data_IF_457142484543
#
_entry.id   IF_457142484543
#
_cell.length_a   1.000
_cell.length_b   1.000
_cell.length_c   1.000
_cell.angle_alpha   90.00
_cell.angle_beta   90.00
_cell.angle_gamma   90.00
#
_symmetry.space_group_name_H-M   'P 1'
#
loop_
_entity.id
_entity.type
_entity.pdbx_description
1 polymer ?
#
# COMPACT_ATOMS: atom_id res chain seq x y z
N UNK A 1 -8.80 -4.81 -23.22
CA UNK A 1 -9.02 -3.51 -22.61
C UNK A 1 -8.24 -4.06 -21.23
N UNK A 2 -7.23 -2.96 -21.16
CA UNK A 2 -6.56 -1.83 -21.43
C UNK A 2 -5.38 -1.85 -21.08
N UNK A 3 -4.24 -1.73 -21.34
CA UNK A 3 -2.73 -1.77 -20.93
C UNK A 3 -2.75 -0.64 -20.45
N UNK A 4 -3.14 -0.43 -19.32
CA UNK A 4 -2.16 0.76 -18.62
C UNK A 4 -0.85 1.16 -18.32
N UNK A 5 0.05 1.14 -18.94
CA UNK A 5 1.41 1.43 -19.06
C UNK A 5 1.19 3.53 -19.12
N UNK A 6 1.14 3.89 -17.99
CA UNK A 6 1.21 5.34 -17.69
C UNK A 6 2.36 5.86 -18.05
N UNK A 7 2.64 6.19 -19.90
CA UNK A 7 3.88 6.75 -20.12
C UNK A 7 3.31 8.57 -20.35
N UNK A 8 4.14 9.16 -19.38
CA UNK A 8 3.95 10.55 -19.12
C UNK A 8 4.21 11.07 -20.53
N UNK A 9 3.60 12.15 -21.07
CA UNK A 9 4.18 12.74 -22.28
C UNK A 9 5.34 13.95 -22.04
N UNK A 10 6.30 14.16 -22.44
CA UNK A 10 7.31 14.74 -22.90
C UNK A 10 6.62 16.13 -22.16
N UNK A 11 8.08 16.43 -21.62
CA UNK A 11 7.81 18.28 -20.99
C UNK A 11 7.50 18.52 -19.75
N UNK A 12 7.58 18.84 -18.60
CA UNK A 12 7.41 19.74 -17.38
C UNK A 12 8.65 20.05 -16.66
N UNK A 13 8.79 21.03 -16.76
CA UNK A 13 9.72 21.88 -15.88
C UNK A 13 9.05 22.37 -14.83
N UNK A 14 9.58 22.00 -13.72
CA UNK A 14 9.15 22.23 -12.47
C UNK A 14 10.21 23.44 -11.42
N UNK A 15 10.29 24.61 -11.61
CA UNK A 15 11.30 25.06 -10.91
C UNK A 15 10.98 25.55 -9.91
N UNK A 16 11.71 24.73 -8.28
CA UNK A 16 11.94 24.75 -7.21
C UNK A 16 13.05 24.76 -6.55
N UNK A 17 13.51 26.64 -5.97
CA UNK A 17 14.54 27.43 -5.79
C UNK A 17 14.78 27.11 -4.70
N UNK A 18 15.88 25.69 -4.38
CA UNK A 18 17.00 25.76 -3.38
C UNK A 18 17.61 24.80 -3.94
N UNK A 19 18.97 24.74 -3.41
CA UNK A 19 20.15 23.77 -3.87
C UNK A 19 20.53 22.88 -2.85
N UNK A 20 20.04 21.76 -3.53
CA UNK A 20 20.84 20.24 -3.22
C UNK A 20 20.66 19.37 -4.05
N UNK A 21 20.94 19.30 -5.58
CA UNK A 21 21.06 17.99 -6.10
C UNK A 21 20.11 17.64 -6.96
N UNK A 22 20.33 18.40 -8.34
CA UNK A 22 19.26 18.58 -9.45
C UNK A 22 20.35 17.53 -10.53
N UNK A 23 19.30 16.41 -10.85
CA UNK A 23 19.56 15.77 -11.87
C UNK A 23 18.96 16.64 -13.38
N UNK A 24 19.49 16.87 -13.88
CA UNK A 24 19.15 17.78 -15.19
C UNK A 24 18.59 16.61 -15.96
N UNK A 25 17.02 17.06 -16.02
CA UNK A 25 16.37 16.31 -17.08
C UNK A 25 16.97 17.02 -18.58
N UNK A 26 17.84 17.68 -18.87
CA UNK A 26 18.10 17.84 -20.19
C UNK A 26 19.27 16.50 -20.76
N UNK A 27 19.71 16.05 -19.82
CA UNK A 27 20.52 14.86 -19.91
C UNK A 27 20.27 13.62 -19.85
N UNK A 28 19.07 12.91 -19.08
CA UNK A 28 18.92 11.74 -19.27
C UNK A 28 18.90 10.89 -20.49
N UNK A 29 19.88 10.09 -20.64
CA UNK A 29 19.78 9.04 -21.65
C UNK A 29 18.91 7.96 -21.61
N UNK A 30 18.27 7.50 -22.93
CA UNK A 30 17.26 6.45 -23.33
C UNK A 30 17.42 5.29 -22.03
N UNK A 31 18.55 4.96 -21.87
CA UNK A 31 18.72 4.14 -20.93
C UNK A 31 18.92 4.34 -19.72
N UNK A 32 18.47 5.15 -18.96
CA UNK A 32 18.78 5.94 -17.65
C UNK A 32 17.25 6.21 -17.19
N UNK A 33 16.60 6.43 -18.78
CA UNK A 33 15.19 6.60 -18.51
C UNK A 33 14.14 5.25 -18.17
N UNK A 34 14.72 3.99 -19.14
CA UNK A 34 14.24 2.72 -19.18
C UNK A 34 14.67 2.18 -17.66
N UNK A 35 15.61 2.63 -17.02
CA UNK A 35 16.14 1.92 -16.11
C UNK A 35 15.16 2.36 -14.76
N UNK A 36 14.70 3.38 -14.87
CA UNK A 36 14.04 4.41 -13.36
C UNK A 36 12.74 4.22 -13.68
N UNK A 37 12.15 4.68 -14.84
CA UNK A 37 10.92 4.37 -14.86
C UNK A 37 10.09 3.41 -15.88
N UNK A 38 10.71 1.91 -16.43
CA UNK A 38 10.04 0.78 -17.12
C UNK A 38 10.54 -0.50 -16.48
N UNK A 39 11.40 -0.25 -15.62
CA UNK A 39 12.14 -1.94 -15.08
C UNK A 39 12.55 -1.31 -13.53
N UNK A 40 12.27 -2.69 -12.59
CA UNK A 40 12.47 -2.74 -11.23
C UNK A 40 11.22 -2.14 -10.62
N UNK A 41 11.30 -2.04 -9.56
CA UNK A 41 10.08 -2.43 -8.60
C UNK A 41 9.69 -0.72 -7.91
N UNK A 42 10.75 0.10 -8.32
CA UNK A 42 10.82 2.01 -8.36
C UNK A 42 9.64 2.15 -9.48
N UNK A 43 9.78 1.30 -10.70
CA UNK A 43 8.83 1.86 -11.79
C UNK A 43 7.42 1.58 -11.53
N UNK A 44 6.66 0.73 -10.43
CA UNK A 44 5.50 0.41 -10.26
C UNK A 44 4.76 1.45 -9.64
N UNK A 45 3.74 1.64 -10.03
CA UNK A 45 2.70 3.09 -8.75
C UNK A 45 2.09 2.57 -8.21
N UNK A 46 1.82 1.23 -7.48
CA UNK A 46 0.94 1.03 -6.55
C UNK A 46 2.07 0.10 -6.08
N UNK A 47 1.37 -0.72 -5.16
CA UNK A 47 2.34 -1.89 -4.66
C UNK A 47 3.56 -2.28 -4.95
N UNK A 48 4.85 -2.13 -4.20
CA UNK A 48 6.37 -3.16 -4.32
C UNK A 48 6.68 -3.45 -3.88
N UNK A 49 7.38 -4.69 -4.50
CA UNK A 49 8.45 -5.45 -3.30
C UNK A 49 10.15 -4.72 -3.04
N UNK A 50 10.42 -4.83 -2.24
CA UNK A 50 11.96 -3.99 -1.47
C UNK A 50 12.69 -4.73 -2.26
N UNK A 51 12.44 -6.05 -2.46
CA UNK A 51 13.57 -6.79 -3.65
C UNK A 51 12.99 -6.26 -5.57
N UNK A 52 13.95 -5.83 -5.79
CA UNK A 52 13.33 -5.69 -7.49
C UNK A 52 13.05 -7.19 -8.13
N UNK A 53 13.99 -8.05 -7.76
CA UNK A 53 13.49 -9.20 -8.36
C UNK A 53 12.13 -10.18 -7.73
N UNK A 54 11.05 -9.43 -7.06
CA UNK A 54 9.81 -10.21 -6.60
C UNK A 54 9.32 -9.01 -6.92
N UNK A 55 7.89 -10.02 -7.26
CA UNK A 55 6.59 -9.38 -8.10
C UNK A 55 5.66 -9.76 -7.63
N UNK A 56 5.57 -11.06 -6.52
CA UNK A 56 4.57 -11.22 -5.80
C UNK A 56 3.55 -10.33 -5.44
N UNK A 57 4.09 -9.22 -4.71
CA UNK A 57 3.07 -8.20 -4.12
C UNK A 57 2.29 -7.26 -5.45
N UNK A 58 3.21 -6.48 -6.06
CA UNK A 58 2.18 -5.77 -7.34
C UNK A 58 1.36 -7.06 -8.24
N UNK A 59 1.61 -8.40 -8.09
CA UNK A 59 0.81 -9.34 -9.04
C UNK A 59 -0.76 -9.50 -7.85
N UNK A 60 -0.69 -9.82 -6.77
CA UNK A 60 -1.22 -10.11 -5.71
C UNK A 60 -2.52 -8.59 -5.63
N UNK A 61 -2.04 -7.06 -5.46
CA UNK A 61 -2.62 -5.70 -5.70
C UNK A 61 -3.05 -5.84 -6.60
N UNK A 62 -2.71 -6.42 -8.32
CA UNK A 62 -3.51 -6.57 -9.11
C UNK A 62 -4.83 -7.68 -9.50
N UNK A 63 -4.48 -8.66 -8.92
CA UNK A 63 -5.03 -9.56 -9.15
C UNK A 63 -6.84 -9.25 -8.18
N UNK A 64 -6.46 -8.60 -6.51
CA UNK A 64 -7.37 -8.16 -5.65
C UNK A 64 -8.24 -7.16 -6.51
N UNK A 65 -7.63 -6.14 -7.22
CA UNK A 65 -8.07 -5.12 -7.64
C UNK A 65 -8.84 -5.45 -8.92
N UNK A 66 -8.95 -6.47 -9.83
CA UNK A 66 -9.29 -7.01 -10.59
C UNK A 66 -10.79 -7.63 -10.47
N UNK A 67 -10.36 -8.28 -8.93
CA UNK A 67 -11.74 -8.97 -7.80
C UNK A 67 -12.64 -8.03 -7.45
N UNK A 68 -12.08 -6.90 -7.36
CA UNK A 68 -13.04 -5.97 -6.45
C UNK A 68 -13.73 -4.78 -7.55
N UNK A 69 -12.99 -4.67 -8.72
CA UNK A 69 -13.13 -3.88 -10.01
C UNK A 69 -12.19 -3.28 -10.64
N UNK A 70 -11.40 -2.24 -10.10
CA UNK A 70 -10.33 -1.68 -10.58
C UNK A 70 -9.53 -0.98 -9.16
N UNK A 71 -8.71 -0.44 -9.65
CA UNK A 71 -8.01 0.15 -8.30
C UNK A 71 -8.01 1.40 -8.04
N UNK A 72 -9.48 1.81 -7.96
CA UNK A 72 -10.30 2.64 -7.43
C UNK A 72 -11.03 2.50 -6.60
N UNK A 73 -11.67 0.78 -6.84
CA UNK A 73 -12.25 0.54 -6.56
C UNK A 73 -12.05 0.03 -4.81
N UNK A 74 -10.13 0.00 -4.49
CA UNK A 74 -10.02 -0.89 -3.71
C UNK A 74 -8.89 0.37 -3.11
N UNK A 75 -9.00 1.36 -3.13
CA UNK A 75 -8.60 2.76 -2.72
C UNK A 75 -9.50 2.98 -1.32
N UNK A 76 -8.94 3.48 -0.51
CA UNK A 76 -9.95 3.50 1.07
C UNK A 76 -10.32 2.63 1.64
N UNK A 77 -9.99 1.30 1.28
CA UNK A 77 -10.44 0.34 2.18
C UNK A 77 -10.12 -0.11 3.31
N UNK A 78 -10.66 -1.41 4.64
CA UNK A 78 -10.18 -1.37 5.62
C UNK A 78 -9.23 -2.81 5.60
N UNK A 79 -8.33 -2.45 6.24
CA UNK A 79 -7.40 -3.51 6.60
C UNK A 79 -7.68 -4.99 7.17
N UNK A 80 -9.02 -4.93 7.68
CA UNK A 80 -9.55 -6.10 8.21
C UNK A 80 -10.35 -7.02 7.19
N UNK A 81 -11.02 -6.30 6.09
CA UNK A 81 -11.65 -6.40 4.67
C UNK A 81 -11.04 -7.31 4.51
N UNK A 82 -9.44 -6.62 3.78
CA UNK A 82 -8.49 -7.21 3.40
C UNK A 82 -8.35 -8.73 3.41
N UNK A 83 -8.01 -9.00 4.93
CA UNK A 83 -7.32 -9.51 6.01
C UNK A 83 -8.40 -11.18 5.78
N UNK A 84 -10.16 -10.32 5.90
CA UNK A 84 -10.67 -11.42 5.55
C UNK A 84 -10.65 -12.05 4.10
N UNK A 85 -10.72 -11.49 2.91
CA UNK A 85 -10.75 -11.65 1.40
C UNK A 85 -9.60 -12.75 1.23
N UNK A 86 -8.11 -12.27 1.94
CA UNK A 86 -7.12 -13.05 1.57
C UNK A 86 -6.69 -14.28 2.68
N UNK A 87 -7.68 -14.47 3.94
CA UNK A 87 -7.41 -15.56 4.61
C UNK A 87 -8.38 -16.68 4.49
N UNK A 88 -9.70 -15.94 4.40
CA UNK A 88 -10.87 -16.25 4.70
C UNK A 88 -11.60 -16.47 6.13
N UNK A 89 -10.52 -16.12 6.85
CA UNK A 89 -10.95 -15.59 8.45
C UNK A 89 -12.16 -14.54 8.73
N UNK A 90 -12.35 -14.73 9.99
CA UNK A 90 -12.99 -13.48 10.67
C UNK A 90 -12.26 -12.35 11.06
N UNK A 91 -12.78 -10.83 10.85
CA UNK A 91 -11.61 -10.22 11.94
C UNK A 91 -12.59 -9.46 12.47
N UNK A 92 -12.30 -8.52 13.38
CA UNK A 92 -12.63 -7.91 14.68
C UNK A 92 -11.47 -6.89 15.00
N UNK A 93 -12.35 -5.85 14.99
CA UNK A 93 -12.00 -4.21 15.26
C UNK A 93 -11.71 -3.85 17.05
N UNK A 94 -10.68 -3.80 17.32
CA UNK A 94 -10.58 -3.21 18.66
C UNK A 94 -9.82 -1.81 18.41
N UNK A 95 -10.60 -0.77 18.95
CA UNK A 95 -9.80 0.31 19.69
C UNK A 95 -8.89 0.68 20.74
N UNK A 96 -7.63 0.84 20.43
CA UNK A 96 -6.63 1.20 21.33
C UNK A 96 -7.39 1.92 22.17
N UNK A 97 -8.11 2.84 22.32
CA UNK A 97 -8.35 3.74 23.45
C UNK A 97 -9.49 3.07 24.24
N UNK A 98 -9.84 1.91 24.00
CA UNK A 98 -11.47 1.00 24.67
C UNK A 98 -10.71 -0.10 25.31
N UNK A 99 -9.54 -0.42 25.24
CA UNK A 99 -9.15 -1.95 25.84
C UNK A 99 -9.56 -1.52 27.49
N UNK A 100 -10.34 -1.90 28.14
CA UNK A 100 -10.35 -2.15 29.55
C UNK A 100 -9.23 -2.33 30.52
N UNK A 101 -8.85 -3.97 29.80
CA UNK A 101 -7.68 -4.68 30.27
C UNK A 101 -6.53 -5.06 29.63
N UNK A 102 -5.21 -4.11 29.69
CA UNK A 102 -4.57 -4.15 28.57
C UNK A 102 -3.47 -5.34 29.04
N UNK A 103 -3.22 -5.40 30.53
CA UNK A 103 -2.55 -6.92 30.92
C UNK A 103 -3.28 -8.30 30.27
N UNK A 104 -4.74 -8.30 30.40
CA UNK A 104 -5.44 -9.37 29.91
C UNK A 104 -4.91 -9.30 28.57
N UNK A 105 -5.36 -8.32 27.49
CA UNK A 105 -5.38 -8.03 26.10
C UNK A 105 -3.68 -8.55 25.73
N UNK A 106 -2.43 -7.81 26.21
CA UNK A 106 -1.18 -8.60 26.00
C UNK A 106 -1.18 -10.18 26.31
N UNK A 107 -1.60 -10.89 27.45
CA UNK A 107 -1.45 -11.83 27.60
C UNK A 107 -2.03 -12.77 26.77
N UNK A 108 -3.21 -12.44 26.19
CA UNK A 108 -4.42 -13.83 25.78
C UNK A 108 -4.42 -13.20 24.23
N UNK A 109 -4.27 -12.14 23.75
CA UNK A 109 -4.45 -12.38 22.52
C UNK A 109 -3.00 -11.54 21.77
N UNK A 110 -2.34 -10.66 22.27
CA UNK A 110 -1.24 -10.31 21.37
C UNK A 110 -0.27 -11.51 21.80
N UNK A 111 -0.07 -11.84 22.62
CA UNK A 111 0.80 -12.68 22.58
C UNK A 111 0.53 -14.08 22.01
N UNK A 112 -0.19 -14.18 21.23
CA UNK A 112 -1.07 -15.84 20.34
C UNK A 112 -0.81 -15.28 18.98
N UNK A 113 -0.24 -14.05 18.53
CA UNK A 113 0.35 -13.47 16.96
C UNK A 113 0.68 -14.73 16.54
N UNK A 114 0.58 -14.60 14.98
CA UNK A 114 0.77 -15.52 14.06
C UNK A 114 0.49 -17.26 14.53
N UNK A 115 -0.04 -17.79 15.76
CA UNK A 115 -0.35 -18.70 15.85
C UNK A 115 -1.90 -19.42 16.16
N UNK A 116 -2.70 -18.04 16.51
CA UNK A 116 -4.11 -17.79 16.48
C UNK A 116 -4.86 -16.54 15.58
N UNK A 117 -4.14 -15.50 15.81
CA UNK A 117 -4.42 -14.25 15.22
C UNK A 117 -3.21 -13.89 14.24
N UNK A 118 -3.68 -13.03 13.53
CA UNK A 118 -3.26 -11.93 12.49
C UNK A 118 -3.97 -10.57 13.10
N UNK A 119 -2.67 -9.63 13.03
CA UNK A 119 -2.81 -8.03 13.32
C UNK A 119 -3.02 -7.47 12.42
N UNK A 120 -4.21 -6.82 12.52
CA UNK A 120 -3.67 -4.87 11.45
C UNK A 120 -3.75 -4.13 12.11
N UNK A 121 -2.78 -3.03 12.08
CA UNK A 121 -2.99 -1.74 12.89
C UNK A 121 -2.86 -0.64 12.19
N UNK A 122 -3.92 0.23 12.09
CA UNK A 122 -3.88 1.35 11.40
C UNK A 122 -4.18 2.86 12.31
N UNK A 123 -3.46 3.60 12.13
CA UNK A 123 -4.25 5.49 12.70
C UNK A 123 -4.99 5.61 11.86
N UNK A 124 -6.43 5.78 11.94
CA UNK A 124 -6.99 6.26 11.26
C UNK A 124 -7.53 8.07 11.62
N UNK A 125 -7.58 8.76 10.39
CA UNK A 125 -8.48 9.88 11.12
C UNK A 125 -9.67 9.45 10.31
N UNK A 126 -10.50 8.61 9.84
CA UNK A 126 -11.50 8.19 9.98
C UNK A 126 -12.12 7.05 10.83
N UNK A 127 -11.44 7.04 11.70
CA UNK A 127 -11.73 6.13 12.82
C UNK A 127 -13.46 6.70 13.88
N UNK A 128 -13.23 7.87 13.64
CA UNK A 128 -14.51 8.63 14.43
C UNK A 128 -15.84 8.10 13.52
N UNK A 129 -15.35 7.88 12.27
CA UNK A 129 -17.15 7.09 11.35
C UNK A 129 -17.37 5.67 11.79
N UNK A 130 -16.78 4.83 12.68
CA UNK A 130 -17.51 4.04 13.11
C UNK A 130 -18.36 4.11 14.47
N UNK A 131 -17.63 5.02 14.93
CA UNK A 131 -18.40 5.13 16.18
C UNK A 131 -18.61 6.94 16.64
N UNK A 132 -19.81 7.68 15.77
CA UNK A 132 -20.08 8.68 16.10
C UNK A 132 -20.53 9.55 17.02
N UNK A 133 -19.96 10.26 18.12
CA UNK A 133 -20.15 11.08 19.30
C UNK A 133 -21.69 11.17 19.75
#
# INVERSE_FOLDING_TARGET
MTNFIFVPPITTSLWRNDQSGMISIESITEEEYRKVWQTGSRALYFAQCADENETWLPLLEKAYAKAHGDYSAIEGGFVGEALEDLTGGVTSDVLTSNILDKDRFWKKELMHVNQEFLFGCGTGIFANWLEPE
#
